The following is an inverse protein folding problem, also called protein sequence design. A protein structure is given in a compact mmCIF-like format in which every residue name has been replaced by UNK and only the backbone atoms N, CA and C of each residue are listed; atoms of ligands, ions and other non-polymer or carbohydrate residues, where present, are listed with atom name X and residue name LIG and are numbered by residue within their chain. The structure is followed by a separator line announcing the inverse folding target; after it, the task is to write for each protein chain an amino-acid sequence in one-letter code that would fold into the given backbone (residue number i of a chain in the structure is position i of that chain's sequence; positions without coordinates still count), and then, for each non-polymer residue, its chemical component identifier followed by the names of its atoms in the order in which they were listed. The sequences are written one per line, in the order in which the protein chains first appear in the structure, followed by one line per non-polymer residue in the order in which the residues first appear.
data_IF_823716898364
#
_entry.id   IF_823716898364
#
_cell.length_a   1.000
_cell.length_b   1.000
_cell.length_c   1.000
_cell.angle_alpha   90.00
_cell.angle_beta   90.00
_cell.angle_gamma   90.00
#
_symmetry.space_group_name_H-M   'P 1'
#
loop_
_entity.id
_entity.type
_entity.pdbx_description
1 polymer ?
#
# COMPACT_ATOMS: atom_id res chain seq x y z
N UNK A 1 -3.87 -9.07 25.58
CA UNK A 1 -3.46 -9.70 24.20
C UNK A 1 -5.34 -10.04 23.55
N UNK A 2 -6.14 -9.49 23.14
CA UNK A 2 -6.69 -9.88 22.32
C UNK A 2 -6.50 -10.99 21.15
N UNK A 3 -7.17 -12.38 21.73
CA UNK A 3 -6.91 -13.39 20.92
C UNK A 3 -7.62 -13.73 19.26
N UNK A 4 -7.17 -12.59 18.54
CA UNK A 4 -8.33 -11.57 17.62
C UNK A 4 -6.69 -12.24 16.34
N UNK A 5 -6.66 -12.80 15.47
CA UNK A 5 -5.82 -12.95 14.44
C UNK A 5 -5.04 -11.79 13.84
N UNK A 6 -4.37 -10.79 14.11
CA UNK A 6 -3.70 -9.61 13.65
C UNK A 6 -2.97 -10.42 11.90
N UNK A 7 -3.74 -9.68 11.09
CA UNK A 7 -4.10 -10.06 9.74
C UNK A 7 -4.33 -9.08 8.25
N UNK A 8 -3.63 -8.21 7.34
CA UNK A 8 -4.42 -7.27 6.83
C UNK A 8 -5.68 -8.50 5.50
N UNK A 9 -5.46 -9.91 5.48
CA UNK A 9 -6.70 -9.95 4.95
C UNK A 9 -8.27 -9.92 4.93
N UNK A 10 -8.85 -9.15 3.87
CA UNK A 10 -10.16 -8.43 3.64
C UNK A 10 -10.18 -7.21 4.66
N UNK A 11 -8.90 -6.67 5.01
CA UNK A 11 -8.66 -5.06 5.56
C UNK A 11 -9.26 -4.38 4.74
N UNK A 12 -9.95 -3.32 4.57
CA UNK A 12 -10.57 -2.48 3.85
C UNK A 12 -9.37 -1.03 3.87
N UNK A 13 -8.81 -0.51 2.53
CA UNK A 13 -8.90 0.53 2.20
C UNK A 13 -9.98 1.35 2.48
N UNK A 14 -9.96 2.60 3.62
CA UNK A 14 -10.80 3.13 4.43
C UNK A 14 -10.82 4.89 4.13
N UNK A 15 -9.59 5.20 3.75
CA UNK A 15 -9.40 6.31 3.47
C UNK A 15 -8.51 6.88 2.52
N UNK A 16 -9.08 7.03 0.92
CA UNK A 16 -8.75 7.44 -0.50
C UNK A 16 -8.74 9.07 -0.82
N UNK A 17 -7.11 10.01 -0.68
CA UNK A 17 -7.46 11.30 -1.37
C UNK A 17 -6.64 11.62 -2.15
N UNK A 18 -7.54 11.68 -3.29
CA UNK A 18 -6.58 12.13 -4.71
C UNK A 18 -5.61 13.49 -4.96
N UNK A 19 -4.69 12.47 -5.11
CA UNK A 19 -3.11 13.70 -5.31
C UNK A 19 -2.90 13.53 -3.84
N UNK A 20 -2.79 13.10 -3.38
CA UNK A 20 -1.86 12.71 -1.81
C UNK A 20 -1.90 11.21 -1.35
N UNK A 21 -3.20 10.36 -0.94
CA UNK A 21 -2.60 9.10 -0.13
C UNK A 21 -3.67 8.03 -0.37
N UNK A 22 -3.33 6.56 -0.30
CA UNK A 22 -3.95 5.79 -0.05
C UNK A 22 -4.10 4.75 1.55
N UNK A 23 -5.23 4.96 2.18
CA UNK A 23 -5.04 4.58 3.49
C UNK A 23 -5.10 3.12 4.01
N UNK A 24 -5.23 2.28 4.73
CA UNK A 24 -5.52 1.24 4.79
C UNK A 24 -5.07 0.21 6.31
N UNK A 25 -4.82 -0.55 6.22
CA UNK A 25 -4.51 -1.11 7.85
C UNK A 25 -5.86 -1.37 8.76
N UNK A 26 -6.73 -0.61 9.38
CA UNK A 26 -7.40 -0.85 9.71
C UNK A 26 -8.03 -2.16 10.01
N UNK A 27 -7.52 -3.14 11.28
CA UNK A 27 -8.13 -3.92 11.33
C UNK A 27 -9.43 -4.54 12.03
N UNK A 28 -9.78 -3.47 12.70
CA UNK A 28 -11.31 -4.02 13.97
C UNK A 28 -12.50 -2.91 13.67
N UNK A 29 -11.82 -1.88 12.71
CA UNK A 29 -13.01 -0.45 12.33
C UNK A 29 -13.01 0.30 13.65
N UNK A 30 -12.04 0.47 14.04
CA UNK A 30 -12.15 1.17 15.71
C UNK A 30 -10.88 1.08 16.21
N UNK A 31 -9.83 0.05 15.73
CA UNK A 31 -8.72 0.73 16.18
C UNK A 31 -7.69 -0.33 16.00
N UNK A 32 -6.49 0.37 15.36
CA UNK A 32 -5.73 -0.94 14.94
C UNK A 32 -4.17 -0.98 15.88
N UNK A 33 -4.49 -2.32 15.56
CA UNK A 33 -3.33 -2.82 16.90
C UNK A 33 -2.13 -3.45 16.32
N UNK A 34 -1.05 -3.21 16.59
CA UNK A 34 0.70 -3.84 16.43
C UNK A 34 0.67 -5.46 16.84
N UNK A 35 1.54 -5.88 16.35
CA UNK A 35 2.03 -7.41 16.76
C UNK A 35 3.05 -7.08 18.22
N UNK A 36 3.25 -5.64 18.80
CA UNK A 36 3.95 -5.66 20.09
C UNK A 36 2.69 -5.15 20.65
N UNK A 37 1.55 -4.69 20.66
CA UNK A 37 0.35 -4.34 21.28
C UNK A 37 -0.33 -3.36 20.76
N UNK A 38 -1.45 -2.42 21.65
CA UNK A 38 -2.09 -1.41 21.00
C UNK A 38 -1.41 -0.04 20.06
N UNK A 39 0.32 -0.07 20.57
CA UNK A 39 1.06 1.04 20.39
C UNK A 39 2.21 0.92 20.72
N UNK A 40 2.99 1.32 18.89
CA UNK A 40 4.25 1.80 19.65
C UNK A 40 5.02 2.98 18.44
N UNK A 41 6.34 2.93 19.36
CA UNK A 41 7.00 4.14 18.79
C UNK A 41 7.62 4.54 17.53
N UNK A 42 7.74 5.66 17.48
CA UNK A 42 8.49 6.43 15.53
C UNK A 42 10.10 5.58 15.92
N UNK A 43 10.40 4.74 15.20
CA UNK A 43 11.58 3.89 14.95
C UNK A 43 12.66 5.11 14.14
N UNK A 44 12.41 5.78 13.54
CA UNK A 44 13.21 6.26 12.74
C UNK A 44 12.53 7.83 12.05
N UNK A 45 12.94 8.65 11.33
CA UNK A 45 12.73 9.41 9.78
C UNK A 45 13.68 9.53 9.35
N UNK A 46 14.54 8.19 8.60
CA UNK A 46 15.44 8.48 7.84
C UNK A 46 14.84 9.20 6.52
N UNK A 47 13.88 8.38 6.33
CA UNK A 47 13.24 8.55 4.91
C UNK A 47 12.38 9.81 4.64
N UNK A 48 12.45 10.76 3.38
CA UNK A 48 11.26 11.57 3.25
C UNK A 48 10.15 11.19 2.69
N UNK A 49 9.49 12.07 2.84
CA UNK A 49 7.86 11.39 1.51
C UNK A 49 8.20 12.55 0.24
N UNK A 50 9.11 12.09 -0.51
CA UNK A 50 9.51 12.94 -1.38
C UNK A 50 9.52 12.16 -2.76
N UNK A 51 8.35 10.92 -3.00
CA UNK A 51 8.26 10.30 -4.50
C UNK A 51 6.94 9.75 -3.73
N UNK A 52 6.11 9.31 -5.06
CA UNK A 52 4.82 8.66 -4.78
C UNK A 52 5.60 7.15 -4.70
N UNK A 53 4.27 6.09 -4.34
CA UNK A 53 4.66 4.62 -4.10
C UNK A 53 5.46 4.93 -2.52
N UNK A 54 5.55 5.59 -1.76
CA UNK A 54 6.35 5.05 -0.93
C UNK A 54 5.20 4.70 0.13
N UNK A 55 5.32 3.69 1.22
CA UNK A 55 4.58 3.19 2.31
C UNK A 55 4.97 3.82 3.45
N UNK A 56 4.36 4.46 4.43
CA UNK A 56 4.11 5.02 5.42
C UNK A 56 3.23 4.69 6.75
N UNK A 57 3.69 4.98 8.09
CA UNK A 57 2.99 4.59 8.98
C UNK A 57 1.97 5.69 9.27
N UNK A 58 0.36 5.29 9.30
CA UNK A 58 -0.67 6.21 9.83
C UNK A 58 -0.51 6.15 11.47
N UNK A 59 -0.46 7.86 12.15
CA UNK A 59 -0.68 7.24 13.33
C UNK A 59 -1.30 8.35 14.12
N UNK A 60 -2.12 8.45 15.35
CA UNK A 60 -2.65 9.11 15.78
C UNK A 60 -1.98 10.09 16.87
N UNK A 61 -0.49 11.08 16.66
CA UNK A 61 0.11 11.38 16.93
C UNK A 61 1.24 10.53 17.21
N UNK A 62 2.59 11.78 17.58
CA UNK A 62 3.90 10.90 17.71
C UNK A 62 3.98 9.78 18.58
N UNK A 63 4.79 8.53 18.20
CA UNK A 63 4.83 7.58 19.25
C UNK A 63 3.64 6.75 19.24
N UNK A 64 2.81 6.94 18.42
CA UNK A 64 1.32 6.30 18.33
C UNK A 64 1.09 5.72 17.42
N UNK A 65 2.32 4.52 16.69
CA UNK A 65 2.22 3.85 15.65
C UNK A 65 1.04 2.25 15.94
N UNK A 66 0.64 1.30 14.97
CA UNK A 66 -0.58 0.76 15.05
C UNK A 66 -0.09 0.01 13.86
N UNK A 67 -1.07 -0.73 13.30
CA UNK A 67 -1.19 -1.44 11.77
C UNK A 67 -1.55 -0.69 10.29
N UNK A 68 -2.02 0.67 10.63
CA UNK A 68 -2.58 1.86 9.74
C UNK A 68 -1.15 1.84 9.11
N UNK A 69 -1.71 2.02 7.82
CA UNK A 69 -0.25 2.68 6.88
C UNK A 69 -1.25 3.63 5.58
N UNK A 70 -0.26 4.01 4.93
CA UNK A 70 -0.94 4.51 3.88
C UNK A 70 0.36 4.51 2.80
N UNK A 71 -0.54 4.89 1.15
CA UNK A 71 0.41 4.84 -0.17
C UNK A 71 0.51 6.05 -0.08
N UNK A 72 1.54 6.71 -0.28
CA UNK A 72 1.57 8.31 -0.92
C UNK A 72 1.31 8.12 -2.52
N UNK A 73 0.39 8.45 -3.10
CA UNK A 73 0.17 9.34 -4.45
C UNK A 73 1.29 10.21 -5.58
N UNK A 74 1.68 11.01 -4.61
CA UNK A 74 2.73 12.21 -5.08
C UNK A 74 2.98 12.33 -4.00
N UNK A 75 4.61 13.30 -3.93
CA UNK A 75 5.31 13.89 -2.82
C UNK A 75 4.32 14.51 -1.54
N UNK A 76 4.69 14.50 -0.55
CA UNK A 76 3.92 14.84 0.56
C UNK A 76 4.93 15.06 1.95
N UNK A 77 5.58 15.99 1.52
CA UNK A 77 7.07 16.35 2.43
C UNK A 77 6.75 17.33 3.79
N UNK A 78 5.01 17.57 3.71
CA UNK A 78 4.50 17.49 4.93
C UNK A 78 4.26 16.84 6.05
N UNK A 79 4.35 15.54 5.20
CA UNK A 79 4.63 14.48 6.89
C UNK A 79 5.64 14.12 7.16
N UNK A 80 7.06 14.59 6.17
CA UNK A 80 8.22 14.31 7.08
C UNK A 80 8.47 14.19 8.64
N UNK A 81 8.99 13.55 9.42
CA UNK A 81 9.02 13.49 10.83
C UNK A 81 7.82 13.34 11.75
N UNK A 82 6.78 13.18 10.82
CA UNK A 82 5.20 13.23 11.40
C UNK A 82 5.25 11.82 11.40
N UNK A 83 5.22 11.45 10.49
CA UNK A 83 4.88 9.75 9.75
C UNK A 83 6.49 8.91 9.19
N UNK A 84 6.48 7.81 9.47
CA UNK A 84 7.83 7.12 8.80
C UNK A 84 7.44 6.37 7.78
N UNK A 85 7.95 6.57 6.90
CA UNK A 85 8.14 5.88 5.65
C UNK A 85 9.45 4.33 6.32
N UNK A 86 8.77 3.53 6.01
CA UNK A 86 9.39 2.13 6.06
C UNK A 86 9.74 1.42 4.82
N UNK A 87 8.86 1.72 3.85
CA UNK A 87 8.97 0.71 2.12
C UNK A 87 8.75 1.67 0.97
N UNK A 88 9.25 1.07 0.25
CA UNK A 88 8.32 1.65 -1.21
C UNK A 88 7.30 0.42 -1.92
N UNK A 89 6.78 0.73 -2.94
CA UNK A 89 6.06 0.25 -3.79
C UNK A 89 6.86 -0.22 -4.71
N UNK A 90 7.43 -1.40 -5.48
CA UNK A 90 8.28 -2.00 -6.48
C UNK A 90 7.55 -2.10 -7.83
N UNK A 91 6.29 -2.87 -7.19
CA UNK A 91 5.41 -3.20 -8.41
C UNK A 91 3.98 -3.28 -7.76
N UNK A 92 3.30 -3.12 -9.37
CA UNK A 92 2.01 -3.19 -8.91
C UNK A 92 0.99 -1.51 -8.73
N UNK A 93 2.29 -0.34 -8.85
CA UNK A 93 1.79 1.05 -8.82
C UNK A 93 0.26 1.59 -9.67
N UNK A 94 0.41 1.04 -10.74
CA UNK A 94 -1.12 1.10 -11.53
C UNK A 94 -2.00 0.29 -11.33
N UNK A 95 -2.08 -0.37 -9.70
CA UNK A 95 -3.33 -0.56 -8.82
C UNK A 95 -3.44 0.55 -8.10
N UNK A 96 -2.18 0.65 -7.16
CA UNK A 96 -2.79 1.98 -6.54
C UNK A 96 -3.78 3.17 -6.95
N UNK A 97 -2.70 3.61 -8.33
CA UNK A 97 -3.38 4.27 -9.10
C UNK A 97 -4.91 4.15 -9.50
N UNK A 98 -5.05 2.99 -9.53
CA UNK A 98 -6.43 2.50 -9.69
C UNK A 98 -7.34 3.12 -9.27
N UNK A 99 -7.35 2.66 -7.30
CA UNK A 99 -7.44 2.82 -6.47
C UNK A 99 -7.72 4.53 -6.13
N UNK A 100 -6.83 5.04 -6.43
CA UNK A 100 -6.70 6.32 -6.26
C UNK A 100 -7.89 7.22 -6.89
N UNK A 101 -8.59 6.77 -8.33
CA UNK A 101 -9.21 7.36 -9.57
C UNK A 101 -10.80 7.00 -9.07
N UNK A 102 -11.12 5.89 -8.03
CA UNK A 102 -12.63 5.81 -7.62
C UNK A 102 -13.28 6.49 -7.48
N UNK A 103 -14.73 6.63 -7.12
CA UNK A 103 -15.50 7.11 -6.07
C UNK A 103 -15.31 7.08 -4.87
N UNK A 104 -15.41 8.70 -4.15
CA UNK A 104 -14.91 8.72 -2.96
C UNK A 104 -16.42 9.59 -2.41
N UNK A 105 -16.44 9.47 -1.34
CA UNK A 105 -17.34 10.35 -0.53
C UNK A 105 -16.99 10.49 0.73
N UNK A 106 -16.50 12.40 1.37
CA UNK A 106 -15.72 12.90 2.28
C UNK A 106 -14.75 11.49 2.59
N UNK A 107 -13.92 11.17 1.71
CA UNK A 107 -12.93 10.11 1.23
C UNK A 107 -12.22 9.16 1.54
N UNK A 108 -13.95 8.40 1.59
CA UNK A 108 -14.10 7.03 2.20
C UNK A 108 -15.05 6.44 0.05
N UNK A 109 -13.94 5.29 0.03
CA UNK A 109 -14.58 4.79 -1.33
C UNK A 109 -15.95 4.05 -0.94
N UNK A 110 -16.72 5.02 -1.83
CA UNK A 110 -17.80 4.52 -2.16
C UNK A 110 -18.43 2.51 -2.46
N UNK A 111 -17.21 2.22 -2.87
CA UNK A 111 -17.56 0.71 -2.48
C UNK A 111 -16.72 -0.04 -1.89
N UNK A 112 -16.92 -1.32 -1.34
CA UNK A 112 -15.43 -2.03 -0.74
C UNK A 112 -14.49 -2.08 -0.98
N UNK A 113 -13.21 -1.53 -0.99
CA UNK A 113 -11.79 -2.30 -1.73
C UNK A 113 -11.41 -2.27 -0.17
N UNK A 114 -10.66 -3.81 -0.81
CA UNK A 114 -9.83 -4.80 0.49
C UNK A 114 -8.57 -5.22 -0.16
N UNK A 115 -8.24 -5.97 0.55
CA UNK A 115 -6.65 -6.66 0.60
C UNK A 115 -7.36 -8.17 0.33
N UNK A 116 -7.43 -8.42 -0.69
CA UNK A 116 -8.33 -9.83 -0.73
C UNK A 116 -7.23 -11.18 -0.46
N UNK A 117 -6.01 -11.19 -0.47
CA UNK A 117 -5.18 -11.59 -0.08
C UNK A 117 -3.52 -10.73 -0.09
N UNK A 118 -2.96 -11.41 0.83
CA UNK A 118 -1.13 -10.84 1.35
C UNK A 118 -0.37 -12.08 1.78
N UNK A 119 0.76 -11.65 1.86
CA UNK A 119 1.58 -12.51 2.08
C UNK A 119 2.71 -12.00 1.41
N UNK A 120 4.24 -12.84 2.17
CA UNK A 120 5.52 -12.51 1.87
C UNK A 120 6.10 -13.39 0.41
N UNK A 121 6.34 -12.60 -0.07
CA UNK A 121 7.42 -13.01 -1.35
C UNK A 121 8.40 -13.98 -1.42
N UNK A 122 8.66 -15.48 -1.89
CA UNK A 122 9.94 -15.77 -1.23
C UNK A 122 10.98 -14.97 -2.76
N UNK A 123 12.17 -15.10 -2.97
CA UNK A 123 13.07 -14.61 -4.16
C UNK A 123 12.82 -15.00 -5.45
N UNK A 124 12.09 -16.24 -5.06
CA UNK A 124 11.81 -16.79 -7.07
C UNK A 124 10.24 -16.11 -7.00
N UNK A 125 9.62 -15.28 -6.76
CA UNK A 125 7.88 -15.39 -7.11
C UNK A 125 7.68 -13.85 -7.02
N UNK A 126 7.61 -13.68 -8.23
CA UNK A 126 7.49 -11.92 -9.04
C UNK A 126 6.20 -11.95 -8.90
N UNK A 127 5.08 -12.67 -8.31
CA UNK A 127 3.41 -11.76 -8.12
C UNK A 127 2.74 -11.10 -8.21
N UNK A 128 3.06 -10.73 -9.67
CA UNK A 128 2.43 -10.37 -10.88
C UNK A 128 1.23 -10.53 -11.98
N UNK A 129 1.29 -11.65 -12.17
CA UNK A 129 0.74 -12.27 -13.54
C UNK A 129 -0.97 -12.43 -12.57
N UNK A 130 -1.37 -12.11 -13.91
CA UNK A 130 -3.07 -12.46 -13.43
C UNK A 130 -3.34 -13.52 -13.09
N UNK A 131 -4.01 -14.27 -11.76
CA UNK A 131 -4.04 -15.31 -12.02
C UNK A 131 -5.95 -15.89 -12.04
N UNK A 132 -6.26 -15.72 -13.21
CA UNK A 132 -7.58 -14.77 -13.72
C UNK A 132 -8.19 -16.81 -14.34
N UNK A 133 -7.60 -17.59 -14.79
CA UNK A 133 -7.48 -18.45 -15.82
C UNK A 133 -7.60 -18.36 -16.95
N UNK A 134 -6.92 -16.90 -17.34
CA UNK A 134 -7.13 -16.91 -18.87
C UNK A 134 -5.70 -17.44 -19.33
N UNK A 135 -4.62 -17.49 -18.91
CA UNK A 135 -3.53 -18.19 -19.06
C UNK A 135 -2.55 -17.08 -19.74
N UNK A 136 -3.28 -16.01 -19.71
CA UNK A 136 -2.01 -14.44 -19.89
C UNK A 136 -0.91 -15.05 -18.76
N UNK A 137 0.62 -14.84 -19.16
CA UNK A 137 1.96 -15.02 -17.91
C UNK A 137 2.44 -13.25 -18.19
N UNK A 138 1.78 -12.81 -18.37
CA UNK A 138 2.29 -11.15 -18.73
C UNK A 138 1.03 -10.22 -17.73
N UNK A 139 2.30 -9.08 -16.81
CA UNK A 139 1.40 -7.72 -16.01
C UNK A 139 1.07 -7.39 -17.02
N UNK A 140 -0.11 -6.51 -16.11
CA UNK A 140 -1.29 -5.69 -16.34
C UNK A 140 -0.71 -4.62 -16.86
N UNK A 141 0.60 -4.40 -16.27
CA UNK A 141 1.39 -2.74 -16.30
C UNK A 141 1.96 -3.09 -16.93
N UNK A 142 2.14 -2.69 -18.40
CA UNK A 142 3.38 -2.82 -19.17
C UNK A 142 5.01 -2.26 -18.60
N UNK A 143 5.22 -1.80 -18.05
CA UNK A 143 6.27 -0.96 -16.91
C UNK A 143 6.56 -2.18 -16.06
N UNK A 144 5.94 -3.38 -15.86
CA UNK A 144 6.85 -4.32 -15.43
C UNK A 144 6.91 -5.60 -16.15
N UNK A 145 6.88 -5.69 -17.62
CA UNK A 145 7.25 -6.71 -18.12
C UNK A 145 9.01 -6.06 -18.34
N UNK A 146 9.75 -7.25 -18.37
CA UNK A 146 11.06 -7.54 -18.75
C UNK A 146 11.13 -7.45 -19.89
N UNK A 147 10.97 -6.86 -20.76
CA UNK A 147 11.31 -6.24 -22.19
C UNK A 147 12.36 -5.19 -22.30
N UNK A 148 13.37 -5.85 -22.31
CA UNK A 148 14.57 -5.14 -23.25
C UNK A 148 14.25 -4.70 -24.04
N UNK A 149 14.69 -3.64 -24.02
CA UNK A 149 14.64 -2.02 -25.24
C UNK A 149 15.51 -2.75 -26.31
N UNK A 150 16.30 -3.39 -26.04
CA UNK A 150 17.23 -3.98 -27.37
C UNK A 150 16.51 -4.78 -28.17
N UNK A 151 15.22 -5.56 -27.84
CA UNK A 151 14.54 -6.48 -28.30
C UNK A 151 13.63 -6.11 -29.42
N UNK A 152 13.52 -5.33 -29.61
CA UNK A 152 12.60 -4.08 -29.96
C UNK A 152 13.15 -3.84 -31.60
N UNK A 153 13.27 -4.90 -32.64
CA UNK A 153 13.46 -4.65 -34.07
C UNK A 153 12.15 -3.50 -34.74
N UNK A 154 12.78 -2.53 -34.75
CA UNK A 154 12.22 -1.57 -35.77
C UNK A 154 12.26 -2.47 -36.86
N UNK A 155 11.42 -2.66 -37.76
CA UNK A 155 11.42 -3.04 -39.18
C UNK A 155 10.85 -1.91 -39.90
#
# INVERSE_FOLDING_TARGET
MTGKSVHFKRCPFHQIIKKFMIQGGDLNGTGAESIYGEKFEDENFHYKHNQEGLLSMANAGRHKNSSQFFITMVSTPHLNRKHMVFSQVVKGMGVARILETIEVKDEKPAKLYIIAEYGELKERDEGIVRKDGSGDSHPDFLEYVDIDVKDIKFY
#
